data_IF_509840401973
#
_entry.id   IF_509840401973
#
_cell.length_a   1.000
_cell.length_b   1.000
_cell.length_c   1.000
_cell.angle_alpha   90.00
_cell.angle_beta   90.00
_cell.angle_gamma   90.00
#
_symmetry.space_group_name_H-M   'P 1'
#
loop_
_entity.id
_entity.type
_entity.pdbx_description
1 polymer ?
#
# COMPACT_ATOMS: atom_id res chain seq x y z
N UNK A 1 15.62 -0.34 -1.66
CA UNK A 1 14.36 0.19 -1.93
C UNK A 1 13.07 0.20 -1.19
N UNK A 2 12.40 -1.23 -1.21
CA UNK A 2 11.12 -1.73 -0.53
C UNK A 2 11.05 -1.27 1.25
N UNK A 3 12.32 -1.02 2.00
CA UNK A 3 11.56 -0.08 3.57
C UNK A 3 11.58 1.20 3.16
N UNK A 4 12.79 2.18 2.20
CA UNK A 4 12.15 3.36 1.94
C UNK A 4 11.18 4.15 1.11
N UNK A 5 10.23 2.97 0.30
CA UNK A 5 9.01 3.50 -0.04
C UNK A 5 7.86 3.35 1.15
N UNK A 6 8.28 1.94 2.05
CA UNK A 6 7.64 1.87 2.74
C UNK A 6 7.51 2.78 3.54
N UNK A 7 8.93 3.64 4.60
CA UNK A 7 8.92 4.34 5.50
C UNK A 7 7.90 5.71 4.66
N UNK A 8 8.66 6.19 3.34
CA UNK A 8 7.50 7.43 2.47
C UNK A 8 6.06 7.15 2.23
N UNK A 9 5.97 5.94 2.48
CA UNK A 9 4.10 5.57 2.32
C UNK A 9 3.27 6.25 3.57
N UNK A 10 4.06 5.51 4.64
CA UNK A 10 3.88 5.79 6.15
C UNK A 10 3.81 7.45 6.70
N UNK A 11 5.14 7.75 6.02
CA UNK A 11 4.94 9.42 6.03
C UNK A 11 3.77 10.34 5.19
N UNK A 12 3.62 9.64 4.23
CA UNK A 12 2.45 10.12 3.35
C UNK A 12 1.21 10.01 3.96
N UNK A 13 0.86 8.79 5.32
CA UNK A 13 -0.45 8.18 5.10
C UNK A 13 -0.80 9.79 6.59
N UNK A 14 0.62 9.66 7.38
CA UNK A 14 0.43 10.73 8.59
C UNK A 14 0.51 12.44 7.82
N UNK A 15 1.20 12.78 6.31
CA UNK A 15 0.71 14.06 5.99
C UNK A 15 -0.62 14.15 5.18
N UNK A 16 -1.03 12.92 5.18
CA UNK A 16 -2.62 13.12 4.81
C UNK A 16 -3.46 13.12 6.04
N UNK A 17 -3.59 12.42 6.98
CA UNK A 17 -4.55 12.46 7.86
C UNK A 17 -4.06 13.05 9.46
N UNK A 18 -2.94 13.85 9.22
CA UNK A 18 -2.13 14.43 10.12
C UNK A 18 -1.12 13.40 11.19
N UNK A 19 -0.72 13.76 11.93
CA UNK A 19 0.38 12.82 13.08
C UNK A 19 -0.06 12.37 14.26
N UNK A 20 -1.54 13.25 14.80
CA UNK A 20 -2.36 12.38 15.78
C UNK A 20 -2.93 11.06 15.09
N UNK A 21 -3.46 10.88 13.73
CA UNK A 21 -3.30 9.16 13.02
C UNK A 21 -3.12 8.41 14.24
N UNK A 22 -1.40 8.69 14.32
CA UNK A 22 -0.70 7.22 14.93
C UNK A 22 -0.48 7.39 16.42
N UNK A 23 -1.69 8.52 17.01
CA UNK A 23 -2.09 8.25 18.94
C UNK A 23 -3.27 7.48 18.68
N UNK A 24 -4.34 8.04 17.54
CA UNK A 24 -5.31 7.20 17.31
C UNK A 24 -5.69 6.44 16.51
N UNK A 25 -5.44 5.65 15.65
CA UNK A 25 -5.02 5.21 14.99
C UNK A 25 -6.72 4.63 14.66
N UNK A 26 -7.48 5.11 13.07
CA UNK A 26 -8.49 4.10 12.39
C UNK A 26 -8.03 3.61 11.28
N UNK A 27 -8.82 2.05 10.92
CA UNK A 27 -8.41 1.31 9.76
C UNK A 27 -8.18 1.85 8.50
N UNK A 28 -9.76 2.77 8.58
CA UNK A 28 -9.66 3.16 6.74
C UNK A 28 -8.90 3.91 6.26
N UNK A 29 -8.07 4.65 6.59
CA UNK A 29 -6.90 5.49 5.82
C UNK A 29 -6.00 5.02 5.58
N UNK A 30 -5.46 3.91 6.54
CA UNK A 30 -4.34 2.86 6.34
C UNK A 30 -4.96 1.79 5.22
N UNK A 31 -5.91 1.35 5.02
CA UNK A 31 -6.37 0.41 4.31
C UNK A 31 -6.51 0.92 2.56
N UNK A 32 -7.13 2.11 3.00
CA UNK A 32 -7.51 3.16 1.73
C UNK A 32 -5.78 3.61 0.91
N UNK A 33 -5.09 4.52 1.64
CA UNK A 33 -4.12 4.40 1.57
C UNK A 33 -2.95 2.79 0.81
N UNK A 34 -2.90 1.43 1.46
CA UNK A 34 -2.62 0.70 1.24
C UNK A 34 -3.28 0.44 -0.42
N UNK A 35 -4.36 0.17 -0.40
CA UNK A 35 -4.75 -0.11 -2.00
C UNK A 35 -4.20 1.01 -2.70
N UNK A 36 -4.54 2.19 -2.55
CA UNK A 36 -4.04 3.18 -3.37
C UNK A 36 -2.63 3.28 -4.07
N UNK A 37 -1.65 2.74 -3.42
CA UNK A 37 -0.75 2.34 -3.67
C UNK A 37 -0.16 1.10 -4.74
N UNK A 38 -1.52 0.51 -5.35
CA UNK A 38 -1.28 -0.41 -5.91
C UNK A 38 -1.09 -0.21 -7.32
N UNK A 39 -1.44 1.20 -7.34
CA UNK A 39 -1.53 2.05 -8.80
C UNK A 39 0.29 1.97 -9.18
N UNK A 40 0.69 1.99 -8.03
CA UNK A 40 2.22 1.90 -8.54
C UNK A 40 2.86 0.87 -9.31
N UNK A 41 2.60 -0.33 -8.64
CA UNK A 41 3.11 -1.76 -9.26
C UNK A 41 1.64 -1.94 -10.63
N UNK A 42 0.94 -1.51 -11.11
CA UNK A 42 -0.03 -1.82 -12.20
C UNK A 42 0.34 -1.05 -12.88
N UNK A 43 0.98 0.26 -12.48
CA UNK A 43 0.61 1.02 -13.92
C UNK A 43 2.10 1.42 -14.48
N UNK A 44 3.13 1.82 -13.43
CA UNK A 44 4.36 1.97 -13.45
C UNK A 44 5.06 0.88 -13.85
N UNK A 45 5.34 -0.12 -12.95
CA UNK A 45 6.12 -1.05 -12.25
C UNK A 45 6.22 -2.29 -13.13
N UNK A 46 5.23 -2.17 -13.53
CA UNK A 46 4.25 -3.38 -14.52
C UNK A 46 4.71 -3.53 -15.94
N UNK A 47 4.21 -2.15 -16.44
CA UNK A 47 4.64 -2.22 -17.74
C UNK A 47 6.23 -2.10 -17.76
N UNK A 48 6.66 -1.17 -16.80
CA UNK A 48 8.56 -1.07 -17.12
C UNK A 48 9.04 -2.55 -17.16
N UNK A 49 8.38 -3.52 -16.31
CA UNK A 49 9.15 -4.75 -16.41
C UNK A 49 8.37 -5.68 -17.66
N UNK A 50 7.74 -5.01 -18.89
CA UNK A 50 7.38 -5.62 -19.80
C UNK A 50 6.00 -6.52 -19.55
N UNK A 51 5.68 -6.25 -18.33
CA UNK A 51 3.94 -7.02 -17.91
C UNK A 51 2.74 -6.62 -18.67
N UNK A 52 3.19 -4.90 -19.46
CA UNK A 52 1.84 -4.43 -19.61
C UNK A 52 0.90 -3.54 -18.39
N UNK A 53 0.46 -2.64 -18.61
CA UNK A 53 -0.64 -2.09 -17.91
C UNK A 53 -1.26 -3.04 -17.48
N UNK A 54 -1.52 -2.98 -16.01
CA UNK A 54 -2.25 -4.15 -15.31
C UNK A 54 -2.15 -5.38 -15.42
N UNK A 55 -0.60 -5.67 -16.00
CA UNK A 55 -0.27 -6.97 -16.01
C UNK A 55 -0.93 -7.27 -17.44
N UNK A 56 -1.69 -6.95 -18.56
CA UNK A 56 -2.22 -7.07 -19.29
C UNK A 56 -1.76 -7.91 -20.49
N UNK A 57 -0.38 -8.23 -20.51
CA UNK A 57 0.70 -8.95 -21.33
C UNK A 57 1.13 -10.43 -20.36
N UNK A 58 0.62 -10.42 -19.29
CA UNK A 58 1.07 -12.23 -18.92
C UNK A 58 -0.17 -12.79 -18.58
N UNK A 59 0.08 -14.19 -18.75
CA UNK A 59 -0.88 -15.28 -18.86
C UNK A 59 -1.88 -15.17 -17.95
N UNK A 60 -1.90 -14.66 -16.71
CA UNK A 60 -2.68 -14.61 -15.92
C UNK A 60 -3.11 -13.03 -15.05
N UNK A 61 -3.63 -12.18 -16.31
CA UNK A 61 -4.02 -10.55 -15.69
C UNK A 61 -4.74 -10.53 -14.57
N UNK A 62 -5.68 -10.96 -14.51
CA UNK A 62 -6.99 -10.58 -13.55
C UNK A 62 -5.90 -11.48 -12.46
N UNK A 63 -5.72 -12.52 -11.67
CA UNK A 63 -4.92 -13.26 -10.39
C UNK A 63 -3.73 -12.28 -10.29
N UNK A 64 -2.89 -11.61 -11.34
CA UNK A 64 -1.69 -10.66 -10.85
C UNK A 64 -2.28 -9.11 -10.14
N UNK A 65 -3.04 -9.39 -10.46
CA UNK A 65 -3.88 -7.49 -9.96
C UNK A 65 -4.22 -7.84 -8.77
N UNK A 66 -4.93 -9.10 -8.55
CA UNK A 66 -6.02 -9.47 -7.36
C UNK A 66 -4.85 -9.65 -6.08
N UNK A 67 -3.68 -10.42 -6.69
CA UNK A 67 -3.07 -10.31 -6.21
C UNK A 67 -2.03 -9.53 -5.37
N UNK A 68 -1.97 -8.19 -6.13
CA UNK A 68 -1.34 -7.12 -6.31
C UNK A 68 -1.93 -6.43 -5.35
N UNK A 69 -3.41 -6.09 -5.13
CA UNK A 69 -4.49 -5.84 -4.45
C UNK A 69 -3.97 -6.11 -3.08
N UNK A 70 -4.30 -7.31 -3.02
CA UNK A 70 -4.55 -8.38 -1.42
C UNK A 70 -3.03 -8.19 -0.87
N UNK A 71 -1.79 -7.98 -1.31
CA UNK A 71 -0.49 -7.33 -0.90
C UNK A 71 -0.39 -6.11 -0.32
N UNK A 72 -0.82 -5.19 -1.01
CA UNK A 72 -1.49 -3.83 -0.80
C UNK A 72 -2.28 -3.31 0.42
N UNK A 73 -3.11 -4.67 0.13
CA UNK A 73 -4.13 -4.45 1.54
C UNK A 73 -3.38 -4.80 3.09
N UNK A 74 -2.77 -5.86 2.68
CA UNK A 74 -1.82 -6.51 3.80
C UNK A 74 -1.30 -5.31 4.25
N UNK A 75 -0.21 -4.49 3.73
CA UNK A 75 0.80 -3.45 3.75
C UNK A 75 -0.12 -2.51 4.29
N UNK A 76 -1.51 -2.34 3.74
CA UNK A 76 -2.28 -0.94 4.42
C UNK A 76 -2.60 -1.28 5.76
N UNK A 77 -2.89 -3.00 6.33
CA UNK A 77 -3.25 -3.50 7.57
C UNK A 77 -1.73 -3.31 8.23
N UNK A 78 -0.77 -3.90 7.96
CA UNK A 78 0.34 -3.50 8.87
C UNK A 78 0.55 -1.98 9.06
N UNK A 79 0.32 -0.84 8.49
CA UNK A 79 0.32 0.07 8.92
C UNK A 79 -0.29 0.46 10.11
N UNK A 80 -2.24 0.02 10.05
CA UNK A 80 -2.79 0.46 11.12
C UNK A 80 -2.17 -0.47 12.15
N UNK A 81 -2.11 -1.97 12.01
CA UNK A 81 -1.48 -2.57 13.50
C UNK A 81 -0.70 -2.35 13.80
N UNK A 82 0.54 -1.34 13.19
CA UNK A 82 1.71 -0.92 13.84
C UNK A 82 1.50 0.28 14.84
N UNK A 83 0.82 1.06 14.17
CA UNK A 83 0.20 2.55 15.03
C UNK A 83 -0.54 2.03 16.11
N UNK A 84 -1.53 0.93 16.19
CA UNK A 84 -2.45 0.64 17.17
C UNK A 84 -1.59 -0.21 18.52
N UNK A 85 -0.56 -1.25 18.03
CA UNK A 85 0.27 -1.27 18.97
C UNK A 85 1.76 -0.09 19.52
N UNK A 86 1.61 0.89 18.85
CA UNK A 86 2.38 1.69 19.55
C UNK A 86 2.06 2.69 20.26
N UNK A 87 0.36 3.15 20.03
CA UNK A 87 -0.54 3.74 20.74
C UNK A 87 -0.94 2.91 21.80
N UNK A 88 -0.68 1.42 21.77
CA UNK A 88 -0.67 0.80 23.04
C UNK A 88 0.45 0.53 24.16
N UNK A 89 1.62 0.96 23.39
CA UNK A 89 2.50 1.57 24.58
C UNK A 89 2.94 2.26 25.40
#
# INVERSE_FOLDING_TARGET
MHYATGIAFAALLLALNGPAWATAPSLLPALALGIATVTVPLLLIQPAMGAGIASSKTPTPLRNCLRSIANHGVFGLGLYLSAALIAAL
#
